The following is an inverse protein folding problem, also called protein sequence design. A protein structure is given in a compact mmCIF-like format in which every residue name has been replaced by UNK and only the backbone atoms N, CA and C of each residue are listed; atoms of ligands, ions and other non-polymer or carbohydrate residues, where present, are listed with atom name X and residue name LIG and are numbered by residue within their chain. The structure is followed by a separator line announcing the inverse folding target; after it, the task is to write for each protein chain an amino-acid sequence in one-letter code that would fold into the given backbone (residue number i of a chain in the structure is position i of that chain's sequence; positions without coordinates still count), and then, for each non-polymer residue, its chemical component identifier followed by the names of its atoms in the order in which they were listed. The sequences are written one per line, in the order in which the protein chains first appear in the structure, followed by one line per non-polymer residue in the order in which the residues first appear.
data_IF_889362145197
#
_entry.id   IF_889362145197
#
_cell.length_a   1.000
_cell.length_b   1.000
_cell.length_c   1.000
_cell.angle_alpha   90.00
_cell.angle_beta   90.00
_cell.angle_gamma   90.00
#
_symmetry.space_group_name_H-M   'P 1'
#
loop_
_entity.id
_entity.type
_entity.pdbx_description
1 polymer ?
#
# COMPACT_ATOMS: atom_id res chain seq x y z
N UNK A 1 0.37 21.46 -29.51
CA UNK A 1 -0.56 21.43 -28.02
C UNK A 1 -1.00 20.01 -27.66
N UNK A 2 -0.22 19.87 -26.40
CA UNK A 2 0.03 18.47 -25.93
C UNK A 2 -1.44 18.50 -25.11
N UNK A 3 -2.24 16.97 -25.76
CA UNK A 3 -3.30 16.64 -25.32
C UNK A 3 -2.75 15.85 -23.32
N UNK A 4 -2.73 16.32 -22.81
CA UNK A 4 -2.87 16.13 -21.07
C UNK A 4 -4.29 14.92 -20.79
N UNK A 5 -4.31 13.97 -21.22
CA UNK A 5 -5.16 12.94 -21.10
C UNK A 5 -4.73 12.57 -19.94
N UNK A 6 -5.88 13.52 -19.20
CA UNK A 6 -6.26 13.78 -17.96
C UNK A 6 -7.16 12.44 -16.98
N UNK A 7 -6.51 11.27 -17.09
CA UNK A 7 -6.97 10.09 -16.74
C UNK A 7 -7.60 10.31 -15.22
N UNK A 8 -8.24 10.53 -15.12
CA UNK A 8 -8.78 10.97 -14.06
C UNK A 8 -8.95 9.62 -13.28
N UNK A 9 -8.18 9.17 -12.35
CA UNK A 9 -8.25 8.09 -11.68
C UNK A 9 -9.08 8.16 -10.28
N UNK A 10 -10.45 7.63 -11.15
CA UNK A 10 -11.54 7.44 -10.26
C UNK A 10 -11.85 6.71 -9.60
N UNK A 11 -11.17 6.40 -8.27
CA UNK A 11 -11.11 5.32 -7.47
C UNK A 11 -12.60 4.91 -7.06
N UNK A 12 -13.45 3.85 -7.09
CA UNK A 12 -14.38 3.71 -6.86
C UNK A 12 -15.24 4.32 -5.60
N UNK A 13 -15.93 5.11 -5.64
CA UNK A 13 -16.49 5.71 -4.01
C UNK A 13 -16.50 4.50 -3.05
N UNK A 14 -17.22 3.49 -3.19
CA UNK A 14 -16.84 2.35 -2.44
C UNK A 14 -15.83 1.69 -1.79
N UNK A 15 -14.23 1.68 -2.22
CA UNK A 15 -12.94 1.71 -1.80
C UNK A 15 -12.76 2.11 -0.69
N UNK A 16 -13.01 4.29 -1.11
CA UNK A 16 -13.21 5.21 -0.27
C UNK A 16 -13.88 5.10 1.13
N UNK A 17 -14.88 4.61 1.17
CA UNK A 17 -15.53 4.18 2.21
C UNK A 17 -14.70 3.30 3.02
N UNK A 18 -14.46 2.00 2.83
CA UNK A 18 -13.93 1.23 3.45
C UNK A 18 -12.47 1.85 3.96
N UNK A 19 -11.48 2.34 3.39
CA UNK A 19 -10.41 2.80 4.11
C UNK A 19 -10.65 4.00 4.65
N UNK A 20 -11.44 4.86 4.69
CA UNK A 20 -11.85 6.23 5.88
C UNK A 20 -12.24 4.82 6.87
N UNK A 21 -13.21 3.71 6.99
CA UNK A 21 -13.63 3.10 8.11
C UNK A 21 -12.46 2.53 8.48
N UNK A 22 -11.22 2.17 8.01
CA UNK A 22 -9.89 1.38 8.31
C UNK A 22 -9.43 2.08 9.20
N UNK A 23 -9.18 3.65 8.99
CA UNK A 23 -8.58 4.63 9.66
C UNK A 23 -9.51 4.50 11.11
N UNK A 24 -10.27 5.02 10.47
CA UNK A 24 -11.48 5.24 11.89
C UNK A 24 -11.23 4.13 13.20
N UNK A 25 -11.07 2.59 12.61
CA UNK A 25 -11.17 1.63 13.81
C UNK A 25 -9.16 1.89 14.04
N UNK A 26 -8.65 1.93 13.20
CA UNK A 26 -7.36 2.16 13.98
C UNK A 26 -6.81 3.14 14.96
N UNK A 27 -7.64 4.74 14.94
CA UNK A 27 -7.74 5.70 15.31
C UNK A 27 -8.33 5.52 16.88
N UNK A 28 -9.33 4.49 16.73
CA UNK A 28 -10.11 3.92 17.55
C UNK A 28 -9.07 3.00 19.02
N UNK A 29 -8.90 1.98 17.98
CA UNK A 29 -8.02 1.10 18.52
C UNK A 29 -6.71 1.73 19.67
N UNK A 30 -6.34 2.57 18.67
CA UNK A 30 -4.77 3.46 19.61
C UNK A 30 -5.42 4.49 20.48
N UNK A 31 -6.35 5.06 20.41
CA UNK A 31 -6.84 5.89 21.29
C UNK A 31 -7.53 4.82 22.43
N UNK A 32 -7.55 3.91 22.33
CA UNK A 32 -8.06 2.76 23.70
C UNK A 32 -6.62 2.19 24.20
N UNK A 33 -5.46 2.82 23.33
CA UNK A 33 -4.38 1.91 23.77
C UNK A 33 -4.05 3.50 24.67
N UNK A 34 -4.21 4.64 24.13
CA UNK A 34 -3.60 5.67 25.15
C UNK A 34 -4.46 5.82 25.90
N UNK A 35 -5.32 5.27 26.47
CA UNK A 35 -6.36 5.23 27.38
C UNK A 35 -5.90 4.55 28.17
N UNK A 36 -5.06 3.40 28.32
CA UNK A 36 -4.75 1.90 29.02
C UNK A 36 -5.73 1.01 29.27
N UNK A 37 -7.18 1.23 28.39
CA UNK A 37 -8.14 0.62 27.97
C UNK A 37 -7.92 -1.16 27.52
N UNK A 38 -7.32 -1.65 28.41
CA UNK A 38 -6.62 -3.67 28.29
C UNK A 38 -7.80 -4.07 27.53
N UNK A 39 -8.88 -4.07 27.71
CA UNK A 39 -9.92 -5.40 27.21
C UNK A 39 -10.33 -4.95 25.60
N UNK A 40 -10.57 -3.55 25.79
CA UNK A 40 -11.20 -2.82 24.25
C UNK A 40 -10.10 -2.47 23.70
N UNK A 41 -9.24 -2.34 23.84
CA UNK A 41 -7.92 -2.12 23.14
C UNK A 41 -7.16 -3.63 22.20
N UNK A 42 -7.33 -4.65 23.22
CA UNK A 42 -7.14 -6.40 22.13
C UNK A 42 -8.36 -6.20 21.60
N UNK A 43 -9.63 -6.40 21.51
CA UNK A 43 -10.34 -6.45 21.26
C UNK A 43 -10.29 -5.78 19.63
N UNK A 44 -10.28 -4.36 19.90
CA UNK A 44 -9.92 -3.47 18.51
C UNK A 44 -9.20 -3.90 17.92
N UNK A 45 -7.73 -4.66 18.19
CA UNK A 45 -7.26 -5.02 17.10
C UNK A 45 -7.82 -6.21 16.34
N UNK A 46 -8.25 -7.13 16.75
CA UNK A 46 -9.00 -7.90 15.22
C UNK A 46 -9.93 -7.19 14.19
N UNK A 47 -11.04 -6.29 14.05
CA UNK A 47 -11.80 -5.79 13.24
C UNK A 47 -10.25 -4.68 12.78
N UNK A 48 -9.50 -3.61 13.36
CA UNK A 48 -8.48 -2.88 12.61
C UNK A 48 -7.51 -4.17 11.77
N UNK A 49 -7.31 -4.95 12.18
CA UNK A 49 -6.21 -5.74 11.17
C UNK A 49 -6.99 -6.88 10.43
N UNK A 50 -8.22 -7.47 10.94
CA UNK A 50 -9.14 -7.99 9.70
C UNK A 50 -9.58 -7.14 8.66
N UNK A 51 -9.77 -5.59 8.29
CA UNK A 51 -10.02 -4.58 7.62
C UNK A 51 -8.66 -4.49 6.97
N UNK A 52 -7.50 -4.38 7.64
CA UNK A 52 -6.30 -4.12 6.90
C UNK A 52 -6.07 -5.18 5.80
N UNK A 53 -5.98 -6.57 6.23
CA UNK A 53 -5.57 -7.45 5.54
C UNK A 53 -6.93 -7.58 4.11
N UNK A 54 -8.01 -7.45 4.50
CA UNK A 54 -8.84 -7.47 3.52
C UNK A 54 -8.14 -6.34 2.21
N UNK A 55 -8.55 -5.18 2.53
CA UNK A 55 -7.95 -4.22 1.88
C UNK A 55 -6.70 -4.52 0.91
N UNK A 56 -5.75 -4.73 1.69
CA UNK A 56 -4.60 -5.97 0.89
C UNK A 56 -4.53 -6.86 0.25
N UNK A 57 -5.67 -7.50 0.16
CA UNK A 57 -5.72 -8.50 -0.52
C UNK A 57 -6.96 -8.38 -2.02
N UNK A 58 -8.02 -7.06 -1.58
CA UNK A 58 -8.77 -6.47 -2.70
C UNK A 58 -8.16 -6.05 -3.73
N UNK A 59 -6.80 -5.05 -3.17
CA UNK A 59 -6.29 -4.63 -4.17
C UNK A 59 -4.77 -5.25 -4.80
N UNK A 60 -4.98 -6.39 -4.61
CA UNK A 60 -3.63 -7.57 -5.34
C UNK A 60 -3.40 -7.28 -6.81
N UNK A 61 -4.33 -6.16 -7.60
CA UNK A 61 -4.61 -6.16 -8.74
C UNK A 61 -3.47 -4.94 -8.91
N UNK A 62 -3.12 -3.94 -8.19
CA UNK A 62 -2.59 -2.84 -8.46
C UNK A 62 -1.56 -2.54 -7.53
N UNK A 63 -0.21 -3.22 -7.96
CA UNK A 63 1.09 -3.59 -7.43
C UNK A 63 1.27 -2.52 -6.39
N UNK A 64 1.32 -0.60 -6.67
CA UNK A 64 1.60 0.08 -6.38
C UNK A 64 0.31 0.30 -4.98
N UNK A 65 -0.76 -0.19 -4.88
CA UNK A 65 -1.89 -0.07 -3.53
C UNK A 65 -1.26 -1.37 -2.95
N UNK A 66 -0.78 -2.29 -3.78
CA UNK A 66 -0.78 -3.81 -2.54
C UNK A 66 0.67 -3.68 -1.83
N UNK A 67 1.42 -2.78 -1.88
CA UNK A 67 2.72 -2.88 -1.36
C UNK A 67 2.53 -1.94 -0.36
N UNK A 68 1.81 -0.79 -0.48
CA UNK A 68 1.09 -0.05 0.62
C UNK A 68 0.44 -0.33 1.32
N UNK A 69 -0.29 -1.25 1.40
CA UNK A 69 -1.27 -2.38 2.05
C UNK A 69 -1.21 -2.77 2.67
N UNK A 70 0.15 -3.84 2.30
CA UNK A 70 0.55 -5.02 2.99
C UNK A 70 1.83 -4.14 4.27
N UNK A 71 2.25 -3.09 4.01
CA UNK A 71 3.61 -1.95 4.36
C UNK A 71 2.33 -1.59 5.59
N UNK A 72 1.23 -0.89 5.69
CA UNK A 72 0.08 -0.60 6.89
C UNK A 72 0.18 -2.02 7.30
N UNK A 73 -0.55 -2.59 7.00
CA UNK A 73 -0.51 -3.97 8.04
C UNK A 73 0.03 -4.59 8.65
N UNK A 74 1.15 -4.46 8.14
CA UNK A 74 2.50 -5.05 8.56
C UNK A 74 2.51 -4.26 9.92
N UNK A 75 2.88 -2.72 9.80
CA UNK A 75 2.34 -2.26 10.81
C UNK A 75 1.45 -1.89 11.89
N UNK A 76 0.27 -2.45 11.32
CA UNK A 76 -0.21 -2.78 12.15
C UNK A 76 -0.52 -3.87 13.41
N UNK A 77 0.12 -5.28 12.62
CA UNK A 77 1.26 -5.87 13.47
C UNK A 77 1.70 -5.72 14.64
N UNK A 78 3.37 -4.87 13.75
CA UNK A 78 3.92 -4.71 14.77
C UNK A 78 3.20 -3.15 16.41
N UNK A 79 2.43 -2.74 15.37
CA UNK A 79 2.31 -2.06 16.44
C UNK A 79 0.52 -2.57 18.01
N UNK A 80 0.44 -3.58 16.95
CA UNK A 80 -0.52 -4.57 18.23
C UNK A 80 0.59 -5.36 18.89
N UNK A 81 1.50 -5.60 18.56
CA UNK A 81 2.63 -6.71 19.68
C UNK A 81 3.01 -5.69 20.12
N UNK A 82 3.34 -4.24 19.88
CA UNK A 82 4.31 -2.92 21.25
C UNK A 82 2.91 -2.93 22.04
N UNK A 83 1.73 -2.84 21.76
CA UNK A 83 0.43 -2.82 22.61
C UNK A 83 0.44 -4.07 23.55
N UNK A 84 0.34 -5.06 23.03
CA UNK A 84 0.43 -6.42 23.88
C UNK A 84 1.61 -6.48 25.11
N UNK A 85 2.74 -6.12 24.46
CA UNK A 85 4.16 -6.05 25.42
C UNK A 85 3.59 -5.11 26.83
N UNK A 86 3.04 -3.93 26.37
CA UNK A 86 2.85 -2.64 27.55
C UNK A 86 1.97 -3.17 28.22
N UNK A 87 0.47 -4.06 28.04
CA UNK A 87 -0.24 -4.29 28.29
C UNK A 87 -0.18 -5.25 29.84
N UNK A 88 0.91 -6.13 29.15
CA UNK A 88 0.89 -7.75 29.79
C UNK A 88 2.37 -8.36 30.27
N UNK A 89 3.23 -7.39 29.63
CA UNK A 89 4.81 -7.42 29.75
C UNK A 89 5.58 -6.06 30.48
N UNK A 90 5.00 -4.90 30.57
CA UNK A 90 6.01 -3.91 30.58
C UNK A 90 6.90 -3.36 30.20
N UNK A 91 6.87 -3.91 28.67
CA UNK A 91 7.75 -3.68 27.50
C UNK A 91 9.26 -4.00 27.71
N UNK A 92 9.18 -4.97 28.26
CA UNK A 92 10.34 -6.13 28.87
C UNK A 92 10.53 -7.13 28.00
N UNK A 93 9.76 -7.67 27.46
CA UNK A 93 10.00 -9.58 26.76
C UNK A 93 9.48 -9.35 24.98
N UNK A 94 8.29 -8.36 24.64
CA UNK A 94 8.22 -8.28 23.28
C UNK A 94 8.65 -7.07 22.58
N UNK A 95 9.12 -6.04 22.81
CA UNK A 95 9.50 -4.81 22.13
C UNK A 95 10.54 -4.68 21.15
N UNK A 96 11.32 -5.32 21.70
CA UNK A 96 12.68 -5.93 20.12
C UNK A 96 11.80 -6.81 19.18
N UNK A 97 10.75 -7.86 19.29
CA UNK A 97 10.32 -8.93 18.74
C UNK A 97 9.50 -7.44 17.44
N UNK A 98 8.81 -6.33 17.84
CA UNK A 98 7.82 -5.54 17.32
C UNK A 98 8.89 -4.91 16.39
N UNK A 99 10.15 -4.54 16.27
CA UNK A 99 11.13 -4.53 15.30
C UNK A 99 11.03 -4.81 13.82
N UNK A 100 11.08 -6.09 14.23
CA UNK A 100 10.91 -7.35 13.09
C UNK A 100 9.57 -6.78 12.13
N UNK A 101 8.71 -6.61 12.27
CA UNK A 101 7.20 -6.36 11.51
C UNK A 101 7.16 -5.11 11.18
N UNK A 102 8.02 -3.85 11.38
CA UNK A 102 8.33 -2.87 11.49
C UNK A 102 9.49 -2.46 10.17
N UNK A 103 10.06 -3.06 9.88
CA UNK A 103 11.71 -3.10 9.83
C UNK A 103 10.93 -3.99 8.31
N UNK A 104 10.38 -4.76 8.14
CA UNK A 104 9.11 -5.44 7.39
C UNK A 104 8.58 -4.59 6.41
N UNK A 105 7.41 -4.12 6.83
CA UNK A 105 7.18 -2.57 6.30
C UNK A 105 7.48 -1.87 5.73
N UNK A 106 8.69 -1.35 6.29
CA UNK A 106 9.83 -0.33 6.23
C UNK A 106 10.12 -0.72 4.59
N UNK A 107 10.97 -2.06 4.49
CA UNK A 107 11.41 -2.87 3.31
C UNK A 107 10.26 -2.69 2.30
N UNK A 108 9.00 -2.95 2.43
CA UNK A 108 8.44 -3.19 1.46
C UNK A 108 8.07 -2.10 1.22
N UNK A 109 7.74 -0.94 1.38
CA UNK A 109 8.16 0.66 0.57
C UNK A 109 8.90 0.26 0.36
N UNK A 110 10.14 0.58 0.94
CA UNK A 110 11.78 0.60 0.47
C UNK A 110 11.94 -0.44 -1.12
N UNK A 111 11.38 -1.30 -1.76
CA UNK A 111 11.60 -2.11 -2.38
C UNK A 111 10.35 -1.38 -3.61
N UNK A 112 9.19 -1.17 -3.20
CA UNK A 112 8.04 -0.59 -4.14
C UNK A 112 9.14 1.00 -4.95
N UNK A 113 9.59 1.63 -3.81
CA UNK A 113 9.58 3.04 -4.37
C UNK A 113 11.27 2.92 -5.62
N UNK A 114 12.50 2.22 -4.44
CA UNK A 114 13.35 2.09 -5.29
C UNK A 114 13.84 1.59 -6.28
N UNK A 115 12.97 0.36 -6.43
CA UNK A 115 13.55 -0.93 -7.32
C UNK A 115 12.19 -0.86 -8.28
N UNK A 116 11.05 -1.25 -7.85
CA UNK A 116 9.60 -1.22 -8.65
C UNK A 116 9.00 -0.24 -9.54
N UNK A 117 9.14 0.80 -8.87
CA UNK A 117 8.20 2.24 -9.66
C UNK A 117 9.45 2.25 -10.55
N UNK A 118 10.46 2.97 -10.21
CA UNK A 118 11.77 3.25 -11.57
C UNK A 118 11.63 2.07 -12.75
N UNK A 119 11.47 1.30 -12.47
CA UNK A 119 11.71 -0.12 -13.06
C UNK A 119 10.24 0.18 -14.13
N UNK A 120 9.13 0.17 -13.65
CA UNK A 120 8.04 0.23 -14.29
C UNK A 120 7.95 1.27 -15.15
N UNK A 121 8.72 2.92 -14.59
CA UNK A 121 8.86 4.25 -15.63
C UNK A 121 9.64 3.69 -16.84
N UNK A 122 11.11 2.59 -16.71
CA UNK A 122 11.74 2.72 -17.87
C UNK A 122 10.87 1.98 -18.82
N UNK A 123 10.12 0.62 -18.63
CA UNK A 123 9.27 -0.10 -19.36
C UNK A 123 8.38 0.63 -20.15
N UNK A 124 7.59 1.30 -19.84
CA UNK A 124 6.68 2.11 -20.26
C UNK A 124 7.36 3.03 -21.06
N UNK A 125 8.96 3.68 -20.99
CA UNK A 125 8.97 5.07 -21.85
C UNK A 125 9.61 3.68 -22.95
N UNK A 126 10.43 2.43 -22.73
CA UNK A 126 10.74 1.79 -23.68
C UNK A 126 9.58 1.07 -24.76
N UNK A 127 8.58 1.32 -24.12
CA UNK A 127 7.44 0.96 -24.88
C UNK A 127 7.20 1.94 -25.78
N UNK A 128 6.58 3.22 -25.19
CA UNK A 128 6.39 3.88 -25.90
C UNK A 128 6.95 4.14 -26.97
N UNK A 129 8.34 4.48 -26.96
CA UNK A 129 9.21 4.78 -28.31
C UNK A 129 8.93 3.46 -29.07
N UNK A 130 9.22 2.02 -28.89
CA UNK A 130 8.58 1.12 -30.07
C UNK A 130 7.71 1.10 -30.72
N UNK A 131 6.48 1.86 -30.03
CA UNK A 131 5.72 2.12 -30.28
C UNK A 131 5.32 3.44 -31.45
N UNK A 132 6.44 4.48 -31.48
CA UNK A 132 5.88 5.50 -31.89
C UNK A 132 7.13 5.19 -33.60
N UNK A 133 8.15 4.29 -32.85
CA UNK A 133 9.26 3.48 -33.91
C UNK A 133 8.41 2.70 -35.13
N UNK A 134 7.28 1.96 -34.56
CA UNK A 134 6.38 0.70 -35.40
C UNK A 134 5.60 1.56 -36.51
N UNK A 135 4.97 2.85 -35.50
CA UNK A 135 3.92 3.75 -36.44
C UNK A 135 4.71 4.29 -37.54
N UNK A 136 5.84 5.16 -37.45
CA UNK A 136 6.83 6.04 -38.38
C UNK A 136 7.02 4.72 -39.26
N UNK A 137 7.39 3.62 -39.16
CA UNK A 137 8.15 2.66 -40.16
C UNK A 137 6.62 2.00 -40.69
N UNK A 138 5.86 2.09 -40.53
CA UNK A 138 4.37 1.42 -40.86
C UNK A 138 3.95 2.63 -41.72
N UNK A 139 4.04 4.07 -41.54
CA UNK A 139 4.16 5.30 -42.75
C UNK A 139 5.07 5.16 -43.91
N UNK A 140 6.21 5.24 -43.57
CA UNK A 140 7.03 4.87 -44.48
C UNK A 140 6.89 3.71 -45.46
N UNK A 141 6.56 2.66 -44.78
CA UNK A 141 6.49 1.39 -45.77
C UNK A 141 5.30 1.71 -46.52
N UNK A 142 4.04 2.12 -46.21
CA UNK A 142 3.24 2.76 -46.96
C UNK A 142 3.30 3.66 -47.97
N UNK A 143 4.05 4.43 -47.80
CA UNK A 143 4.16 5.78 -48.68
C UNK A 143 5.16 5.40 -49.78
N UNK A 144 5.55 4.01 -50.15
CA UNK A 144 6.18 3.68 -51.57
C UNK A 144 5.26 3.05 -51.84
N UNK A 145 4.59 3.62 -52.65
CA UNK A 145 3.12 3.39 -53.37
C UNK A 145 3.09 4.54 -54.63
N UNK A 146 3.27 5.42 -54.98
CA UNK A 146 2.86 5.82 -56.39
C UNK A 146 4.40 6.57 -56.86
#
# INVERSE_FOLDING_TARGET
MGEESNDLYVIPAKFRKIENLHILFWLMKDLCWCLLLRPLGIIMIFPTLTVAIWIAWRNRHIVAELTHNVAIALWIVANSMWMIDEFYFEGEKIRHYCVIPFSLGILTLFYYYFYYSPLQRKKAKAAEVANKNAEHSNYTASGIKH
#
